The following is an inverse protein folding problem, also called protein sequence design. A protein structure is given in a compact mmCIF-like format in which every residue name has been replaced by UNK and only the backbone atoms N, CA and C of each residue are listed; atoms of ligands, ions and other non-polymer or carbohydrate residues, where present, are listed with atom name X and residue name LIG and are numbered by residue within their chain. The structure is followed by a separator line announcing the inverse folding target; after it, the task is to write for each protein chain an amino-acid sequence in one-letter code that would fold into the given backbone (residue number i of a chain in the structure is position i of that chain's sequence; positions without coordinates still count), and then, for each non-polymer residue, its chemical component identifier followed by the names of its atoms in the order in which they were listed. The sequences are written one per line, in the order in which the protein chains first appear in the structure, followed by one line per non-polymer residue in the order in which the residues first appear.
data_IF_650411773518
#
_entry.id   IF_650411773518
#
_cell.length_a   1.000
_cell.length_b   1.000
_cell.length_c   1.000
_cell.angle_alpha   90.00
_cell.angle_beta   90.00
_cell.angle_gamma   90.00
#
_symmetry.space_group_name_H-M   'P 1'
#
loop_
_entity.id
_entity.type
_entity.pdbx_description
1 polymer ?
#
# COMPACT_ATOMS: atom_id res chain seq x y z
N UNK A 1 1.38 21.65 -0.15
CA UNK A 1 1.78 20.91 1.32
C UNK A 1 2.72 20.93 2.40
N UNK A 2 2.45 21.60 3.09
CA UNK A 2 4.00 21.78 4.78
C UNK A 2 4.12 20.38 5.20
N UNK A 3 5.07 19.75 5.18
CA UNK A 3 5.31 18.14 5.86
C UNK A 3 4.57 18.64 7.53
N UNK A 4 3.61 18.17 7.65
CA UNK A 4 3.20 17.14 8.84
C UNK A 4 3.22 16.39 9.21
N UNK A 5 3.95 16.34 10.63
CA UNK A 5 4.71 15.64 11.72
C UNK A 5 4.50 14.12 11.64
N UNK A 6 3.30 14.18 10.62
CA UNK A 6 2.30 12.55 10.99
C UNK A 6 2.09 11.62 9.63
N UNK A 7 3.51 11.01 9.70
CA UNK A 7 4.14 10.19 8.33
C UNK A 7 4.36 8.93 8.15
N UNK A 8 3.76 8.09 7.15
CA UNK A 8 3.90 6.91 6.94
C UNK A 8 5.95 7.31 6.27
N UNK A 9 6.44 6.82 6.78
CA UNK A 9 8.28 7.02 6.43
C UNK A 9 8.69 5.80 5.27
N UNK A 10 8.27 4.90 5.48
CA UNK A 10 8.67 3.66 4.60
C UNK A 10 7.27 2.48 4.78
N UNK A 11 7.04 1.86 3.53
CA UNK A 11 6.36 0.47 3.39
C UNK A 11 7.08 -0.43 3.30
N UNK A 12 6.59 -1.65 3.67
CA UNK A 12 7.82 -2.72 2.68
C UNK A 12 6.61 -4.12 3.06
N UNK A 13 7.01 -4.98 1.80
CA UNK A 13 6.24 -5.96 2.01
C UNK A 13 6.79 -7.27 1.23
N UNK A 14 6.43 -7.80 2.69
CA UNK A 14 7.34 -9.11 2.82
C UNK A 14 6.06 -10.24 3.07
N UNK A 15 6.73 -11.55 2.59
CA UNK A 15 6.09 -12.83 2.81
C UNK A 15 3.82 -12.14 3.33
N UNK A 16 3.72 -11.85 1.86
CA UNK A 16 2.29 -11.43 1.88
C UNK A 16 1.77 -10.31 2.89
N UNK A 17 2.58 -9.89 3.95
CA UNK A 17 2.06 -8.78 4.78
C UNK A 17 2.47 -7.31 4.24
N UNK A 18 2.34 -6.26 4.29
CA UNK A 18 2.71 -4.96 4.33
C UNK A 18 2.48 -4.81 5.86
N UNK A 19 4.40 -4.33 5.88
CA UNK A 19 4.48 -3.27 6.94
C UNK A 19 5.06 -1.97 6.80
N UNK A 20 4.47 -0.96 8.08
CA UNK A 20 4.75 0.08 7.17
C UNK A 20 5.36 0.94 8.86
N UNK A 21 6.15 1.47 8.31
CA UNK A 21 7.39 2.25 9.46
C UNK A 21 6.73 3.40 9.40
N UNK A 22 6.56 4.04 10.51
CA UNK A 22 5.80 5.35 11.14
C UNK A 22 6.75 6.37 11.77
N UNK A 23 6.69 7.52 11.81
CA UNK A 23 7.96 8.31 12.16
C UNK A 23 7.05 8.61 14.14
N UNK A 24 6.06 9.08 14.07
CA UNK A 24 5.24 8.94 15.27
C UNK A 24 3.87 8.00 15.13
N UNK A 25 3.39 8.15 16.33
CA UNK A 25 1.99 7.17 15.84
C UNK A 25 0.91 8.38 15.80
N UNK A 26 0.54 8.08 14.82
CA UNK A 26 -0.55 8.79 14.01
C UNK A 26 -1.03 9.23 12.71
N UNK A 27 -0.64 8.07 12.27
CA UNK A 27 -0.67 8.02 10.74
C UNK A 27 -2.19 8.79 9.62
N UNK A 28 -1.88 9.97 9.80
CA UNK A 28 -2.99 10.66 8.40
C UNK A 28 -2.73 10.97 7.40
N UNK A 29 -1.48 10.93 6.87
CA UNK A 29 -0.70 10.74 5.63
C UNK A 29 0.27 10.25 5.40
N UNK A 30 0.84 9.98 4.39
CA UNK A 30 1.76 9.39 3.77
C UNK A 30 2.84 10.83 2.83
N UNK A 31 4.22 10.50 3.46
CA UNK A 31 5.11 11.30 3.05
C UNK A 31 5.44 10.80 1.78
N UNK A 32 5.83 12.26 0.89
CA UNK A 32 6.71 12.08 0.02
C UNK A 32 7.73 11.05 -0.57
N UNK A 33 8.73 10.84 0.47
CA UNK A 33 9.48 9.55 0.29
C UNK A 33 8.59 8.24 1.02
N UNK A 34 7.56 7.86 1.46
CA UNK A 34 7.12 7.08 1.41
C UNK A 34 6.27 6.34 0.67
N UNK A 35 5.70 7.48 -0.07
CA UNK A 35 5.39 7.46 -1.57
C UNK A 35 5.90 6.86 -2.64
N UNK A 36 7.21 7.16 -2.52
CA UNK A 36 8.16 6.66 -4.05
C UNK A 36 8.34 5.40 -3.07
N UNK A 37 8.97 5.05 -1.80
CA UNK A 37 9.08 3.31 -1.30
C UNK A 37 8.11 2.34 -1.66
N UNK A 38 6.86 3.10 -1.04
CA UNK A 38 5.71 2.12 -1.42
C UNK A 38 5.37 1.60 -2.72
N UNK A 39 5.07 2.80 -4.08
CA UNK A 39 5.80 2.25 -5.26
C UNK A 39 6.13 1.70 -5.70
N UNK A 40 7.86 1.42 -4.81
CA UNK A 40 8.69 0.66 -5.42
C UNK A 40 8.29 -0.99 -4.86
N UNK A 41 8.05 -1.16 -3.57
CA UNK A 41 7.78 -1.97 -3.21
C UNK A 41 6.18 -2.91 -4.02
N UNK A 42 5.56 -1.95 -4.11
CA UNK A 42 4.37 -2.54 -5.26
C UNK A 42 4.73 -3.17 -6.70
N UNK A 43 5.94 -2.33 -7.27
CA UNK A 43 6.40 -2.94 -8.11
C UNK A 43 6.95 -4.09 -8.39
N UNK A 44 7.45 -4.01 -7.03
CA UNK A 44 8.33 -5.67 -6.67
C UNK A 44 7.60 -6.90 -6.17
N UNK A 45 6.06 -6.26 -5.85
CA UNK A 45 5.60 -7.61 -5.79
C UNK A 45 4.65 -7.87 -6.60
N UNK A 46 4.52 -7.47 -8.03
CA UNK A 46 3.77 -7.10 -9.22
C UNK A 46 2.20 -6.81 -8.79
N UNK A 47 2.33 -5.83 -8.01
CA UNK A 47 0.71 -5.28 -7.15
C UNK A 47 0.16 -3.90 -8.18
N UNK A 48 1.89 -3.48 -9.12
CA UNK A 48 1.79 -2.54 -10.41
C UNK A 48 2.64 -2.83 -10.92
N UNK A 49 2.17 -3.13 -12.45
CA UNK A 49 2.70 -3.10 -13.56
C UNK A 49 3.70 -1.61 -13.68
N UNK A 50 4.91 -2.04 -14.79
CA UNK A 50 5.77 -0.71 -15.16
C UNK A 50 5.17 0.28 -15.70
N UNK A 51 4.12 0.17 -16.65
CA UNK A 51 3.48 1.58 -17.20
C UNK A 51 2.35 2.12 -15.52
N UNK A 52 3.13 2.02 -14.84
CA UNK A 52 1.84 2.29 -13.58
C UNK A 52 0.36 1.52 -13.28
N UNK A 53 0.03 0.92 -13.93
CA UNK A 53 -0.95 0.61 -13.87
C UNK A 53 -1.22 -0.38 -12.61
N UNK A 54 -2.21 -0.02 -11.87
CA UNK A 54 -2.83 -1.30 -10.43
C UNK A 54 -3.62 -2.00 -11.33
N UNK A 55 -3.08 -3.60 -10.71
CA UNK A 55 -3.75 -4.70 -11.00
C UNK A 55 -5.24 -4.49 -9.99
N UNK A 56 -6.15 -5.24 -10.77
CA UNK A 56 -7.25 -5.86 -9.37
C UNK A 56 -6.54 -7.73 -9.25
N UNK A 57 -7.72 -8.15 -8.24
CA UNK A 57 -7.13 -9.09 -7.51
C UNK A 57 -7.26 -10.22 -8.12
N UNK A 58 -7.95 -9.92 -9.43
CA UNK A 58 -7.57 -11.26 -10.79
C UNK A 58 -6.32 -11.59 -10.95
N UNK A 59 -5.90 -10.08 -11.77
CA UNK A 59 -4.77 -10.26 -12.01
C UNK A 59 -3.69 -10.46 -11.58
N UNK A 60 -3.47 -9.72 -10.55
CA UNK A 60 -2.75 -10.13 -9.20
C UNK A 60 -2.11 -11.57 -9.04
N UNK A 61 -3.65 -12.30 -8.82
CA UNK A 61 -3.14 -13.49 -8.51
C UNK A 61 -2.17 -14.53 -9.28
N UNK A 62 -3.04 -14.11 -10.50
CA UNK A 62 -2.18 -14.74 -11.85
C UNK A 62 -0.53 -14.17 -11.95
N UNK A 63 -0.25 -13.36 -11.27
CA UNK A 63 1.20 -12.66 -11.72
C UNK A 63 2.29 -12.59 -10.62
N UNK A 64 1.45 -12.36 -9.38
CA UNK A 64 2.09 -12.45 -8.11
C UNK A 64 2.70 -13.88 -7.84
N UNK A 65 4.12 -13.77 -7.09
CA UNK A 65 5.01 -14.80 -6.55
C UNK A 65 3.91 -15.42 -5.32
N UNK A 66 4.02 -16.89 -4.90
CA UNK A 66 3.62 -17.35 -4.16
C UNK A 66 3.60 -16.67 -2.94
N UNK A 67 4.52 -16.08 -2.51
CA UNK A 67 4.63 -15.53 -0.76
C UNK A 67 4.16 -14.36 -0.36
N UNK A 68 3.92 -13.58 -2.08
CA UNK A 68 2.85 -12.20 -1.66
C UNK A 68 1.11 -12.31 -1.75
N UNK A 69 1.03 -14.02 -2.01
CA UNK A 69 -0.28 -14.16 -2.80
C UNK A 69 -1.52 -13.51 -1.13
N UNK A 70 -0.86 -13.87 -0.17
CA UNK A 70 -1.90 -12.71 0.55
C UNK A 70 -2.22 -10.98 0.55
N UNK A 71 -1.61 -10.49 0.00
CA UNK A 71 -1.31 -8.79 -0.56
C UNK A 71 -2.79 -8.64 -1.35
N UNK A 72 -3.44 -9.71 -1.92
CA UNK A 72 -4.96 -9.59 -2.39
C UNK A 72 -5.56 -9.19 -1.81
N UNK A 73 -6.02 -9.54 -0.65
CA UNK A 73 -6.66 -8.85 1.17
C UNK A 73 -6.80 -7.81 1.16
N UNK A 74 -5.76 -6.87 0.02
CA UNK A 74 -5.05 -5.49 0.75
C UNK A 74 -5.70 -4.75 -0.80
N UNK A 75 -5.83 -5.46 -2.04
CA UNK A 75 -6.46 -5.16 -3.73
C UNK A 75 -7.83 -4.78 -3.19
N UNK A 76 -8.29 -3.69 -3.48
CA UNK A 76 -10.14 -3.24 -3.48
C UNK A 76 -10.27 -2.31 -4.86
N UNK A 77 -11.54 -2.47 -5.18
CA UNK A 77 -12.22 -1.77 -6.28
C UNK A 77 -12.82 -0.47 -5.45
N UNK A 78 -12.92 0.67 -6.00
CA UNK A 78 -13.45 2.15 -5.45
C UNK A 78 -13.94 2.80 -6.56
N UNK A 79 -14.72 3.06 -6.96
CA UNK A 79 -15.28 4.05 -8.01
C UNK A 79 -14.93 3.52 -9.72
N UNK A 80 -14.69 2.31 -9.87
CA UNK A 80 -14.32 1.56 -11.05
C UNK A 80 -12.66 1.52 -11.22
N UNK A 81 -12.33 2.03 -10.08
CA UNK A 81 -10.54 2.09 -9.70
C UNK A 81 -9.70 1.38 -8.98
N UNK A 82 -9.08 0.45 -9.08
CA UNK A 82 -8.28 -0.42 -8.08
C UNK A 82 -7.22 0.22 -8.01
N UNK A 83 -7.43 0.03 -6.48
CA UNK A 83 -7.33 0.90 -4.95
C UNK A 83 -6.68 -0.21 -4.20
N UNK A 84 -4.92 -0.21 -3.74
CA UNK A 84 -4.12 -0.80 -2.85
C UNK A 84 -4.23 0.02 -1.06
N UNK A 85 -4.97 -1.27 0.38
CA UNK A 85 -4.76 -1.01 1.29
C UNK A 85 -3.61 -0.82 1.83
N UNK A 86 -3.06 0.32 2.10
CA UNK A 86 -1.59 0.55 2.39
C UNK A 86 -1.88 0.67 3.96
N UNK A 87 -2.58 0.99 4.57
CA UNK A 87 -2.81 1.14 6.11
C UNK A 87 -4.27 0.94 6.29
N UNK A 88 -4.51 -0.62 6.94
CA UNK A 88 -5.82 -0.77 7.22
C UNK A 88 -6.73 -0.10 7.94
N UNK A 89 -7.68 0.24 8.83
CA UNK A 89 -8.43 1.01 9.92
C UNK A 89 -8.10 0.31 10.94
N UNK A 90 -7.54 -0.83 11.40
CA UNK A 90 -7.19 -1.39 12.76
C UNK A 90 -5.74 -0.80 13.23
N UNK A 91 -5.08 -0.13 11.54
CA UNK A 91 -3.52 0.44 11.72
C UNK A 91 -4.16 2.19 11.79
N UNK A 92 -5.14 2.56 12.09
CA UNK A 92 -4.99 3.48 10.95
C UNK A 92 -5.83 4.73 12.64
N UNK A 93 -5.65 5.61 12.91
CA UNK A 93 -5.85 6.60 14.30
C UNK A 93 -7.12 6.65 14.22
N UNK A 94 -7.66 7.33 13.06
CA UNK A 94 -8.69 8.05 12.83
C UNK A 94 -9.88 6.71 12.05
N UNK A 95 -9.77 5.07 12.77
CA UNK A 95 -10.34 3.98 11.35
C UNK A 95 -10.60 4.32 10.06
N UNK A 96 -9.59 5.10 9.69
CA UNK A 96 -9.65 5.39 8.28
C UNK A 96 -8.87 4.20 7.10
N UNK A 97 -8.99 3.39 6.49
CA UNK A 97 -8.39 2.99 5.42
C UNK A 97 -7.26 4.12 4.73
N UNK A 98 -5.92 3.84 4.43
CA UNK A 98 -5.17 4.63 3.54
C UNK A 98 -5.06 3.95 2.32
N UNK A 99 -5.30 4.59 0.98
CA UNK A 99 -5.00 3.73 -0.17
C UNK A 99 -4.65 4.45 -1.19
N UNK A 100 -3.67 3.38 -2.01
CA UNK A 100 -2.80 4.14 -3.02
C UNK A 100 -3.43 4.07 -4.48
#
# INVERSE_FOLDING_TARGET
MRGATEAVKRATLQNGNVTVKVIEAGNRSVCGSGLIDAVAEMLRVGIIRENGKLLNKEEYLHTCPAEYRGLVDRLETKNDMNCFVLVPEEQSQNGQKIYM
#
